data_IF_499043490183
#
_entry.id   IF_499043490183
#
_cell.length_a   1.000
_cell.length_b   1.000
_cell.length_c   1.000
_cell.angle_alpha   90.00
_cell.angle_beta   90.00
_cell.angle_gamma   90.00
#
_symmetry.space_group_name_H-M   'P 1'
#
loop_
_entity.id
_entity.type
_entity.pdbx_description
1 polymer ?
#
# COMPACT_ATOMS: atom_id res chain seq x y z
N UNK A 1 -4.08 1.91 13.10
CA UNK A 1 -5.11 1.42 12.80
C UNK A 1 -5.72 0.15 11.93
N UNK A 2 -5.94 -1.03 11.94
CA UNK A 2 -5.59 -1.87 10.80
C UNK A 2 -7.10 -2.64 10.65
N UNK A 3 -7.07 -2.52 9.40
CA UNK A 3 -8.04 -2.93 8.39
C UNK A 3 -8.21 -4.20 8.01
N UNK A 4 -9.25 -5.01 8.08
CA UNK A 4 -8.77 -5.66 7.27
C UNK A 4 -10.68 -6.04 6.90
N UNK A 5 -10.56 -6.67 5.42
CA UNK A 5 -12.15 -7.39 4.96
C UNK A 5 -13.04 -6.13 5.17
N UNK A 6 -12.96 -4.93 5.17
CA UNK A 6 -13.74 -4.00 5.13
C UNK A 6 -14.39 -2.92 3.76
N UNK A 7 -15.44 -2.58 3.93
CA UNK A 7 -15.62 -1.69 2.83
C UNK A 7 -15.99 -2.47 1.56
N UNK A 8 -17.22 -2.12 0.73
CA UNK A 8 -17.51 -2.29 -0.49
C UNK A 8 -17.21 -1.55 -1.38
N UNK A 9 -16.61 -0.89 -1.36
CA UNK A 9 -16.34 0.04 -2.56
C UNK A 9 -15.32 1.27 -2.15
N UNK A 10 -14.53 1.87 -3.15
CA UNK A 10 -13.74 3.17 -3.10
C UNK A 10 -14.30 4.06 -1.92
N UNK A 11 -15.55 4.55 -2.45
CA UNK A 11 -16.30 5.33 -1.85
C UNK A 11 -16.05 5.36 -0.30
N UNK A 12 -16.32 4.08 0.37
CA UNK A 12 -16.26 3.92 1.91
C UNK A 12 -14.28 4.37 2.13
N UNK A 13 -13.79 4.27 1.64
CA UNK A 13 -12.60 4.47 2.18
C UNK A 13 -12.26 5.68 2.39
N UNK A 14 -12.69 6.71 1.07
CA UNK A 14 -12.73 8.28 0.90
C UNK A 14 -13.44 9.13 1.60
N UNK A 15 -14.60 8.42 2.27
CA UNK A 15 -15.33 9.42 3.84
C UNK A 15 -14.49 8.60 4.91
N UNK A 16 -13.86 7.28 5.06
CA UNK A 16 -13.39 7.44 6.00
C UNK A 16 -12.18 8.49 6.60
N UNK A 17 -11.30 8.49 5.11
CA UNK A 17 -10.37 9.66 4.97
C UNK A 17 -10.65 10.72 5.37
N UNK A 18 -12.11 11.17 5.63
CA UNK A 18 -12.31 12.44 6.40
C UNK A 18 -12.36 13.17 7.36
N UNK A 19 -12.67 11.36 8.36
CA UNK A 19 -13.01 11.92 9.65
C UNK A 19 -11.59 11.16 10.80
N UNK A 20 -10.89 11.25 10.14
CA UNK A 20 -10.13 11.24 11.00
C UNK A 20 -8.54 11.62 10.97
N UNK A 21 -8.66 13.03 11.67
CA UNK A 21 -7.52 14.15 11.58
C UNK A 21 -6.32 13.41 12.53
N UNK A 22 -6.16 12.62 13.48
CA UNK A 22 -5.07 12.67 14.23
C UNK A 22 -4.69 10.89 13.62
N UNK A 23 -5.15 10.62 12.62
CA UNK A 23 -4.68 9.38 12.36
C UNK A 23 -3.29 9.02 11.61
N UNK A 24 -2.49 8.52 12.68
CA UNK A 24 -0.59 8.55 11.91
C UNK A 24 -0.15 7.30 11.41
N UNK A 25 -0.72 6.05 11.28
CA UNK A 25 -0.64 4.92 10.76
C UNK A 25 -1.81 3.99 10.80
N UNK A 26 -1.66 3.97 9.52
CA UNK A 26 -3.10 2.87 8.52
C UNK A 26 -2.61 1.21 8.13
N UNK A 27 -3.35 0.06 8.23
CA UNK A 27 -2.71 -0.54 7.85
C UNK A 27 -3.97 -1.73 7.17
N UNK A 28 -3.82 -2.02 6.30
CA UNK A 28 -5.39 -2.48 5.18
C UNK A 28 -4.95 -3.83 4.88
N UNK A 29 -5.60 -5.20 5.15
CA UNK A 29 -5.57 -6.26 3.77
C UNK A 29 -6.59 -6.96 3.68
N UNK A 30 -6.87 -7.23 2.57
CA UNK A 30 -7.98 -8.31 1.76
C UNK A 30 -9.47 -6.77 1.60
N UNK A 31 -9.12 -5.46 1.60
CA UNK A 31 -9.78 -4.93 1.23
C UNK A 31 -9.85 -4.65 -0.36
N UNK A 32 -11.08 -3.89 -0.48
CA UNK A 32 -11.30 -3.89 -2.49
C UNK A 32 -11.11 -2.99 -2.78
N UNK A 33 -10.28 -1.80 -1.83
CA UNK A 33 -9.71 -0.81 -2.66
C UNK A 33 -9.02 -0.31 -4.13
N UNK A 34 -9.06 0.46 -4.60
CA UNK A 34 -8.35 0.78 -5.81
C UNK A 34 -7.23 1.46 -5.61
N UNK A 35 -5.84 1.75 -6.19
CA UNK A 35 -4.70 2.37 -6.11
C UNK A 35 -5.11 4.27 -5.60
N UNK A 36 -5.78 4.21 -6.70
CA UNK A 36 -6.39 5.51 -7.02
C UNK A 36 -6.94 6.03 -5.01
N UNK A 37 -8.16 5.33 -4.96
CA UNK A 37 -8.38 5.62 -3.77
C UNK A 37 -7.82 5.68 -2.66
N UNK A 38 -6.37 4.27 -2.45
CA UNK A 38 -5.82 4.59 -1.66
C UNK A 38 -4.50 5.84 -1.83
N UNK A 39 -4.29 6.14 -2.87
CA UNK A 39 -3.31 7.36 -3.14
C UNK A 39 -3.97 8.64 -2.45
N UNK A 40 -5.56 8.98 -3.00
CA UNK A 40 -6.60 9.45 -2.32
C UNK A 40 -6.66 10.00 -1.13
N UNK A 41 -6.67 8.71 -0.55
CA UNK A 41 -7.28 8.80 1.30
C UNK A 41 -5.93 9.40 1.70
N UNK A 42 -4.80 9.13 1.53
CA UNK A 42 -3.47 9.51 1.85
C UNK A 42 -2.98 10.46 1.97
N UNK A 43 -3.56 11.38 0.70
CA UNK A 43 -3.32 12.66 0.91
C UNK A 43 -4.52 13.62 1.86
N UNK A 44 -5.70 12.86 1.60
CA UNK A 44 -6.75 13.74 2.96
C UNK A 44 -5.93 13.00 4.41
N UNK A 45 -5.46 12.15 4.63
CA UNK A 45 -5.42 11.98 6.04
C UNK A 45 -4.24 12.60 6.33
N UNK A 46 -4.13 13.49 6.95
CA UNK A 46 -2.90 14.78 6.51
C UNK A 46 -1.80 14.84 7.56
N UNK A 47 -2.39 13.83 8.68
CA UNK A 47 -1.84 13.47 9.77
C UNK A 47 -0.81 12.33 9.55
N UNK A 48 -1.11 11.66 8.79
CA UNK A 48 -0.66 10.07 8.34
C UNK A 48 0.98 10.04 7.93
N UNK A 49 1.59 8.94 8.84
CA UNK A 49 2.68 8.82 8.47
C UNK A 49 3.29 7.66 7.91
N UNK A 50 2.39 6.61 8.41
CA UNK A 50 3.01 5.33 7.82
C UNK A 50 1.49 4.41 6.92
N UNK A 51 1.33 4.02 5.79
CA UNK A 51 0.63 3.17 5.61
C UNK A 51 0.79 1.94 4.66
N UNK A 52 0.49 0.75 5.70
CA UNK A 52 0.52 -0.48 4.67
C UNK A 52 -0.73 -0.99 4.64
N UNK A 53 -0.53 -1.37 3.13
CA UNK A 53 -1.68 -2.21 2.05
C UNK A 53 -1.30 -3.59 1.54
N UNK A 54 -1.95 -4.45 2.11
CA UNK A 54 -2.07 -5.73 1.16
C UNK A 54 -2.78 -6.48 0.43
N UNK A 55 -2.86 -6.78 -1.07
CA UNK A 55 -4.31 -7.14 -1.72
C UNK A 55 -5.10 -5.73 -2.00
N UNK A 56 -4.59 -5.06 -3.34
CA UNK A 56 -5.29 -3.88 -3.45
C UNK A 56 -5.74 -4.01 -5.02
N UNK A 57 -6.64 -3.29 -5.61
CA UNK A 57 -7.03 -3.10 -7.41
C UNK A 57 -6.26 -2.36 -8.46
N UNK A 58 -5.18 -2.77 -8.48
CA UNK A 58 -3.98 -2.15 -9.45
C UNK A 58 -5.11 -0.90 -10.36
N UNK A 59 -4.34 -0.14 -10.76
CA UNK A 59 -4.63 0.84 -11.76
C UNK A 59 -4.48 -0.24 -13.09
N UNK A 60 -4.95 -0.18 -14.16
CA UNK A 60 -4.82 -0.36 -15.73
C UNK A 60 -3.37 0.27 -16.55
N UNK A 61 -3.08 1.78 -15.95
CA UNK A 61 -1.93 2.09 -16.01
C UNK A 61 -0.69 2.43 -15.15
N UNK A 62 -0.77 1.86 -13.53
CA UNK A 62 0.23 1.48 -12.74
C UNK A 62 0.61 2.62 -12.52
N UNK A 63 -0.02 4.04 -12.86
CA UNK A 63 0.33 5.44 -11.79
C UNK A 63 -0.77 5.78 -11.31
N UNK A 64 -1.52 5.37 -10.63
CA UNK A 64 -2.33 5.95 -9.95
C UNK A 64 -1.80 6.41 -8.35
N UNK A 65 -0.76 4.82 -8.21
CA UNK A 65 -0.24 5.79 -6.94
C UNK A 65 0.70 7.06 -6.98
N UNK A 66 0.88 7.07 -7.90
CA UNK A 66 2.11 8.87 -8.06
C UNK A 66 1.26 9.83 -7.85
N UNK A 67 0.16 10.31 -7.36
CA UNK A 67 -0.89 10.80 -6.97
C UNK A 67 -0.59 11.38 -5.55
N UNK A 68 0.05 10.38 -4.77
CA UNK A 68 0.26 10.47 -3.10
C UNK A 68 2.02 10.50 -3.13
N UNK A 69 2.90 11.34 -4.29
CA UNK A 69 4.05 11.21 -4.17
C UNK A 69 3.96 12.56 -4.01
N UNK A 70 4.75 12.79 -2.93
CA UNK A 70 5.21 13.89 -2.17
C UNK A 70 6.23 14.12 -1.30
N UNK A 71 7.19 15.47 -0.76
CA UNK A 71 8.28 15.67 -0.03
C UNK A 71 8.14 14.85 0.98
N UNK A 72 9.01 14.18 1.64
CA UNK A 72 9.24 13.40 2.71
C UNK A 72 8.47 12.00 2.67
N UNK A 73 7.76 11.33 1.94
CA UNK A 73 6.82 10.38 1.52
C UNK A 73 7.19 9.10 1.09
N UNK A 74 8.21 8.38 1.19
CA UNK A 74 8.55 7.31 0.15
C UNK A 74 7.72 6.39 0.10
N UNK A 75 7.28 5.44 -1.06
CA UNK A 75 6.34 4.46 -1.47
C UNK A 75 7.71 3.36 -1.70
N UNK A 76 7.08 2.30 -1.58
CA UNK A 76 7.73 1.14 -1.78
C UNK A 76 6.81 -0.01 -2.35
N UNK A 77 6.78 -0.54 -3.27
CA UNK A 77 6.03 -1.59 -3.98
C UNK A 77 6.54 -2.64 -3.61
N UNK A 78 5.88 -4.18 -3.19
CA UNK A 78 6.01 -5.34 -3.08
C UNK A 78 4.91 -5.82 -3.62
N UNK A 79 5.88 -6.47 -5.09
CA UNK A 79 5.11 -7.37 -5.92
C UNK A 79 4.44 -8.55 -5.62
N UNK A 80 3.13 -9.11 -6.09
CA UNK A 80 3.10 -10.31 -6.04
C UNK A 80 3.84 -11.39 -5.73
N UNK A 81 4.04 -12.47 -4.86
CA UNK A 81 4.59 -13.67 -5.14
C UNK A 81 4.00 -15.12 -4.86
N UNK A 82 4.28 -16.16 -5.22
CA UNK A 82 4.19 -17.36 -5.34
C UNK A 82 4.97 -17.72 -3.78
N UNK A 83 4.35 -18.65 -2.68
CA UNK A 83 4.83 -19.20 -1.55
C UNK A 83 4.59 -20.46 -1.32
N UNK A 84 5.70 -21.36 -0.93
CA UNK A 84 5.68 -22.62 -0.84
C UNK A 84 5.25 -22.77 0.58
N UNK A 85 3.71 -22.97 1.60
CA UNK A 85 3.54 -23.30 2.33
C UNK A 85 3.43 -24.70 3.22
N UNK A 86 3.86 -24.95 4.00
CA UNK A 86 4.11 -26.58 4.80
C UNK A 86 2.20 -26.36 5.27
N UNK A 87 1.84 -26.90 4.37
CA UNK A 87 0.17 -27.67 4.65
C UNK A 87 0.01 -28.62 6.27
N UNK A 88 -1.43 -28.81 6.96
CA UNK A 88 -1.22 -29.51 7.78
C UNK A 88 -0.96 -30.59 8.23
N UNK A 89 -1.04 -31.79 6.91
CA UNK A 89 -0.60 -32.85 6.80
C UNK A 89 1.07 -32.61 6.23
N UNK A 90 2.07 -31.78 6.24
CA UNK A 90 2.79 -32.23 5.76
C UNK A 90 3.63 -31.78 4.27
N UNK A 91 2.30 -31.11 3.71
CA UNK A 91 2.71 -31.13 2.00
C UNK A 91 2.65 -29.91 1.97
N UNK A 92 3.63 -29.66 0.66
CA UNK A 92 3.81 -28.12 -0.07
C UNK A 92 2.58 -27.70 -0.56
N UNK A 93 1.71 -26.61 -0.07
CA UNK A 93 0.70 -25.88 -1.16
C UNK A 93 1.62 -24.77 -1.88
N UNK A 94 1.38 -24.27 -2.64
CA UNK A 94 1.66 -22.77 -3.14
C UNK A 94 0.81 -21.54 -3.23
N UNK A 95 0.73 -21.05 -2.07
CA UNK A 95 -0.52 -19.93 -1.89
C UNK A 95 0.19 -18.62 -2.79
N UNK A 96 -1.20 -18.02 -3.13
CA UNK A 96 -0.09 -16.20 -3.44
C UNK A 96 -0.46 -15.23 -2.70
N UNK A 97 0.80 -14.76 -2.39
CA UNK A 97 1.21 -13.43 -1.60
C UNK A 97 0.64 -12.29 -2.38
N UNK A 98 -0.76 -11.45 -2.26
CA UNK A 98 -0.84 -10.06 -2.99
C UNK A 98 0.56 -9.55 -3.07
N UNK A 99 0.39 -8.47 -3.88
CA UNK A 99 1.06 -7.26 -3.77
C UNK A 99 0.73 -6.96 -2.96
N UNK A 100 2.03 -5.38 -1.78
CA UNK A 100 2.01 -4.93 -1.15
C UNK A 100 2.21 -3.28 -1.42
N UNK A 101 2.00 -2.53 -0.77
CA UNK A 101 2.07 -0.92 -0.50
C UNK A 101 2.38 -0.53 0.41
N UNK A 102 3.81 -0.29 0.85
CA UNK A 102 4.26 0.33 1.99
C UNK A 102 5.00 1.90 1.55
N UNK A 103 4.34 2.51 2.69
CA UNK A 103 4.47 3.94 2.27
C UNK A 103 4.90 4.64 3.09
N UNK A 104 5.55 5.67 3.86
CA UNK A 104 6.28 6.12 5.23
C UNK A 104 6.65 7.11 5.10
N UNK A 105 6.75 8.63 6.22
CA UNK A 105 7.45 9.55 5.85
C UNK A 105 8.97 9.36 7.10
N UNK A 106 10.02 10.32 6.34
CA UNK A 106 11.58 10.01 6.33
C UNK A 106 11.54 11.15 5.93
N UNK A 107 12.55 11.89 6.99
CA UNK A 107 13.83 13.10 6.78
C UNK A 107 14.61 12.60 5.78
N UNK A 108 15.12 11.47 6.27
CA UNK A 108 16.34 10.60 5.60
C UNK A 108 16.27 10.59 3.52
N UNK A 109 14.75 11.00 3.37
CA UNK A 109 14.35 10.28 1.74
C UNK A 109 14.28 8.84 1.85
N UNK A 110 14.20 8.55 0.50
CA UNK A 110 14.42 6.88 0.26
C UNK A 110 15.71 6.38 0.46
N UNK A 111 15.35 5.25 0.93
CA UNK A 111 16.53 4.11 1.61
C UNK A 111 17.13 3.49 0.30
N UNK A 112 18.38 2.97 0.55
CA UNK A 112 19.76 2.80 -0.78
C UNK A 112 19.80 1.29 -0.93
N UNK A 113 19.18 0.62 0.48
CA UNK A 113 19.24 -1.02 0.51
C UNK A 113 18.40 -2.26 0.38
N UNK A 114 17.68 -1.39 -0.66
CA UNK A 114 16.40 -2.27 -1.23
C UNK A 114 16.42 -3.94 -1.63
N UNK A 115 15.96 -5.04 -1.04
CA UNK A 115 16.11 -6.31 -1.26
C UNK A 115 15.89 -6.14 -3.30
N UNK A 116 16.15 -7.20 -4.27
CA UNK A 116 15.65 -7.20 -5.36
C UNK A 116 13.85 -7.10 -5.94
N UNK A 117 13.18 -7.53 -4.45
CA UNK A 117 12.08 -7.85 -4.66
C UNK A 117 11.38 -6.02 -4.46
N UNK A 118 12.06 -5.23 -3.80
CA UNK A 118 10.96 -4.07 -3.70
C UNK A 118 11.77 -3.10 -4.41
N UNK A 119 10.72 -2.15 -4.89
CA UNK A 119 10.17 -1.51 -6.19
C UNK A 119 10.21 -0.13 -5.00
N UNK A 120 10.91 1.28 -5.10
CA UNK A 120 10.74 2.18 -4.50
C UNK A 120 10.04 2.81 -6.24
N UNK A 121 8.84 3.58 -5.20
CA UNK A 121 8.10 4.81 -6.13
C UNK A 121 8.54 6.17 -6.15
N UNK A 122 9.00 6.87 -6.75
CA UNK A 122 9.23 8.24 -6.45
C UNK A 122 9.02 9.20 -7.88
N UNK A 123 9.27 10.42 -7.27
CA UNK A 123 9.13 11.15 -8.82
C UNK A 123 10.63 11.09 -9.86
N UNK A 124 11.38 10.75 -9.11
CA UNK A 124 12.35 10.18 -11.07
C UNK A 124 12.31 9.09 -11.59
N UNK A 125 11.34 8.56 -11.03
CA UNK A 125 10.48 7.08 -12.16
C UNK A 125 9.99 7.93 -13.63
N UNK A 126 9.75 8.97 -13.49
CA UNK A 126 9.06 9.65 -14.88
C UNK A 126 9.80 9.93 -15.71
N UNK A 127 10.79 9.72 -16.06
CA UNK A 127 11.80 9.86 -17.65
C UNK A 127 11.69 8.92 -18.34
#
# INVERSE_FOLDING_TARGET
MLLGYVGESDEGLLEFSRGCPSLQKLEMRGCCFSERALAMAALRLTALRYLWVQGYRASGNGRDLLIMVRPNWNIELIPARQVCVEDQDGGQIIVEHPAHILAYYSLAGQRTDFPPSVRPLGPDILI
#
